data_IF_619847399165
#
_entry.id   IF_619847399165
#
_cell.length_a   1.000
_cell.length_b   1.000
_cell.length_c   1.000
_cell.angle_alpha   90.00
_cell.angle_beta   90.00
_cell.angle_gamma   90.00
#
_symmetry.space_group_name_H-M   'P 1'
#
loop_
_entity.id
_entity.type
_entity.pdbx_description
1 polymer ?
#
# COMPACT_ATOMS: atom_id res chain seq x y z
N UNK A 1 -13.32 21.76 -0.68
CA UNK A 1 -12.86 20.19 -0.40
C UNK A 1 -13.81 20.18 1.16
N UNK A 2 -14.77 19.22 1.08
CA UNK A 2 -15.45 18.35 2.54
C UNK A 2 -14.52 17.25 3.07
N UNK A 3 -14.34 17.49 4.58
CA UNK A 3 -13.26 16.58 5.04
C UNK A 3 -13.54 14.64 4.30
N UNK A 4 -14.84 14.08 3.88
CA UNK A 4 -14.72 13.24 3.77
C UNK A 4 -14.72 13.44 2.01
N UNK A 5 -14.26 14.36 1.28
CA UNK A 5 -14.11 14.24 -0.14
C UNK A 5 -12.32 14.43 -0.19
N UNK A 6 -11.44 14.66 0.76
CA UNK A 6 -10.16 14.24 1.53
C UNK A 6 -10.06 12.86 1.57
N UNK A 7 -10.60 12.46 2.41
CA UNK A 7 -10.50 11.44 2.76
C UNK A 7 -10.73 10.19 1.82
N UNK A 8 -11.78 10.47 0.77
CA UNK A 8 -11.87 9.36 -0.48
C UNK A 8 -10.86 9.62 -1.49
N UNK A 9 -10.20 10.88 -2.00
CA UNK A 9 -8.88 11.20 -2.74
C UNK A 9 -7.96 10.15 -2.20
N UNK A 10 -8.04 10.48 -0.70
CA UNK A 10 -6.50 10.41 -0.27
C UNK A 10 -6.41 8.47 -0.19
N UNK A 11 -7.71 7.79 -0.06
CA UNK A 11 -7.81 6.10 -0.47
C UNK A 11 -7.66 6.15 -1.98
N UNK A 12 -8.29 6.50 -2.52
CA UNK A 12 -8.16 6.43 -4.36
C UNK A 12 -6.46 6.64 -4.48
N UNK A 13 -6.39 7.81 -3.81
CA UNK A 13 -4.27 7.66 -4.18
C UNK A 13 -3.72 6.62 -3.85
N UNK A 14 -3.64 6.13 -2.91
CA UNK A 14 -3.53 4.64 -2.11
C UNK A 14 -3.52 4.14 -3.13
N UNK A 15 -4.95 3.66 -3.59
CA UNK A 15 -5.15 2.43 -4.36
C UNK A 15 -4.50 2.91 -5.67
N UNK A 16 -4.60 3.63 -6.13
CA UNK A 16 -3.94 4.15 -7.75
C UNK A 16 -2.84 3.99 -7.58
N UNK A 17 -1.78 4.14 -6.47
CA UNK A 17 -0.11 3.86 -6.52
C UNK A 17 -0.06 2.41 -6.30
N UNK A 18 -1.00 1.67 -5.19
CA UNK A 18 -0.82 0.52 -4.98
C UNK A 18 -0.80 -0.61 -6.01
N UNK A 19 -2.08 -0.05 -7.34
CA UNK A 19 -2.17 -0.84 -8.68
C UNK A 19 -0.81 -0.61 -9.52
N UNK A 20 -0.27 0.83 -9.63
CA UNK A 20 0.59 1.11 -10.12
C UNK A 20 2.57 0.18 -9.68
N UNK A 21 2.20 0.17 -8.36
CA UNK A 21 3.32 -0.85 -7.60
C UNK A 21 3.33 -1.94 -8.49
N UNK A 22 2.20 -2.82 -7.90
CA UNK A 22 1.54 -4.09 -8.42
C UNK A 22 2.03 -4.07 -10.11
N UNK A 23 1.57 -3.39 -11.00
CA UNK A 23 1.86 -3.30 -12.56
C UNK A 23 3.53 -3.09 -12.67
N UNK A 24 4.35 -2.51 -11.98
CA UNK A 24 5.71 -2.78 -11.86
C UNK A 24 6.10 -3.69 -11.93
N UNK A 25 5.73 -4.41 -10.25
CA UNK A 25 6.70 -5.55 -9.94
C UNK A 25 6.36 -6.59 -10.79
N UNK A 26 5.08 -6.98 -11.12
CA UNK A 26 4.74 -7.78 -12.01
C UNK A 26 5.65 -7.88 -13.88
N UNK A 27 5.44 -6.40 -14.04
CA UNK A 27 6.20 -6.55 -15.07
C UNK A 27 8.16 -6.48 -15.15
N UNK A 28 8.34 -6.05 -14.04
CA UNK A 28 9.85 -6.61 -13.58
C UNK A 28 9.77 -7.86 -13.65
N UNK A 29 8.93 -9.05 -12.69
CA UNK A 29 8.87 -10.31 -13.02
C UNK A 29 9.01 -11.06 -14.46
N UNK A 30 8.35 -10.92 -15.30
CA UNK A 30 8.13 -11.03 -16.65
C UNK A 30 9.48 -10.38 -17.27
N UNK A 31 9.87 -9.68 -16.77
CA UNK A 31 11.21 -9.00 -17.50
C UNK A 31 12.36 -9.89 -17.25
N UNK A 32 12.06 -10.54 -15.62
CA UNK A 32 13.27 -11.06 -15.35
C UNK A 32 13.41 -12.57 -15.54
N UNK A 33 12.06 -12.99 -15.73
CA UNK A 33 11.74 -14.19 -16.12
C UNK A 33 12.40 -14.97 -17.90
N UNK A 34 11.90 -13.42 -18.41
CA UNK A 34 12.39 -13.68 -20.06
C UNK A 34 13.85 -13.15 -20.39
N UNK A 35 14.80 -12.51 -19.38
CA UNK A 35 16.12 -11.58 -19.65
C UNK A 35 16.54 -13.25 -19.15
N UNK A 36 16.31 -13.71 -18.16
CA UNK A 36 17.08 -14.57 -17.16
C UNK A 36 17.07 -15.88 -18.18
N UNK A 37 15.88 -16.46 -18.85
CA UNK A 37 16.11 -17.92 -19.43
C UNK A 37 16.41 -17.70 -20.65
N UNK A 38 16.55 -16.68 -21.41
CA UNK A 38 17.59 -16.03 -22.70
C UNK A 38 19.04 -15.90 -22.18
N UNK A 39 19.12 -15.53 -21.22
CA UNK A 39 20.73 -15.49 -20.91
C UNK A 39 21.11 -17.19 -20.41
N UNK A 40 20.71 -17.79 -19.65
CA UNK A 40 21.42 -19.13 -19.44
C UNK A 40 20.78 -20.01 -20.47
N UNK A 41 20.05 -19.71 -20.75
CA UNK A 41 20.17 -20.53 -22.63
C UNK A 41 21.32 -21.18 -23.71
N UNK A 42 21.87 -19.16 -23.31
CA UNK A 42 22.91 -18.87 -24.61
C UNK A 42 24.39 -19.11 -23.25
N UNK A 43 24.61 -19.08 -22.69
CA UNK A 43 25.53 -19.60 -21.92
C UNK A 43 26.56 -20.60 -22.22
N UNK A 44 27.78 -20.34 -23.16
CA UNK A 44 28.46 -22.07 -22.93
C UNK A 44 28.80 -22.67 -21.91
N UNK A 45 28.30 -24.04 -21.48
CA UNK A 45 28.42 -25.25 -20.04
C UNK A 45 30.34 -25.27 -20.36
N UNK A 46 31.00 -24.87 -19.29
CA UNK A 46 32.36 -25.64 -19.20
C UNK A 46 32.33 -26.50 -18.31
N UNK A 47 33.17 -27.47 -18.50
CA UNK A 47 33.54 -28.39 -17.19
C UNK A 47 33.98 -27.89 -16.22
N UNK A 48 33.28 -28.15 -15.10
CA UNK A 48 34.05 -27.72 -13.46
C UNK A 48 33.06 -26.50 -12.87
N UNK A 49 32.34 -26.06 -14.10
CA UNK A 49 31.04 -24.36 -13.86
C UNK A 49 30.02 -25.47 -13.01
N UNK A 50 29.47 -24.62 -11.90
CA UNK A 50 28.23 -25.07 -11.36
C UNK A 50 27.11 -25.47 -11.64
N UNK A 51 26.28 -26.10 -11.33
CA UNK A 51 25.20 -26.80 -12.31
C UNK A 51 24.07 -26.07 -13.05
N UNK A 52 23.75 -25.45 -14.17
CA UNK A 52 22.82 -24.39 -14.19
C UNK A 52 21.80 -24.29 -13.49
N UNK A 53 21.12 -25.29 -13.18
CA UNK A 53 19.85 -25.51 -12.40
C UNK A 53 19.77 -24.97 -11.10
N UNK A 54 21.16 -25.32 -10.73
CA UNK A 54 21.69 -24.63 -9.12
C UNK A 54 21.58 -23.28 -8.92
N UNK A 55 22.35 -22.06 -10.23
CA UNK A 55 22.42 -20.95 -10.34
C UNK A 55 20.89 -20.58 -10.64
N UNK A 56 20.05 -20.98 -10.95
CA UNK A 56 18.79 -20.70 -11.72
C UNK A 56 18.25 -21.19 -10.31
N UNK A 57 18.06 -21.83 -9.82
CA UNK A 57 17.30 -22.44 -8.33
C UNK A 57 17.61 -21.23 -7.48
N UNK A 58 18.51 -20.46 -6.77
CA UNK A 58 19.12 -19.86 -5.98
C UNK A 58 18.79 -18.18 -6.64
N UNK A 59 19.30 -17.73 -7.57
CA UNK A 59 18.43 -17.00 -7.85
C UNK A 59 16.91 -16.70 -7.92
N UNK A 60 15.96 -17.53 -8.52
CA UNK A 60 14.44 -17.84 -8.48
C UNK A 60 14.30 -17.46 -7.10
N UNK A 61 15.10 -18.36 -6.32
CA UNK A 61 14.25 -18.17 -4.50
C UNK A 61 14.90 -16.60 -3.98
N UNK A 62 15.65 -16.33 -4.46
CA UNK A 62 16.06 -15.01 -3.96
C UNK A 62 14.78 -13.88 -4.23
N UNK A 63 14.47 -14.07 -6.00
CA UNK A 63 13.65 -13.05 -6.56
C UNK A 63 12.06 -13.23 -5.71
N UNK A 64 11.98 -14.74 -5.58
CA UNK A 64 10.76 -14.83 -4.77
C UNK A 64 10.78 -14.65 -3.79
N UNK A 65 12.15 -14.47 -2.70
CA UNK A 65 11.77 -13.77 -1.30
C UNK A 65 11.65 -11.99 -1.62
N UNK A 66 12.72 -11.52 -2.68
CA UNK A 66 12.23 -10.46 -2.75
C UNK A 66 10.74 -9.89 -2.97
N UNK A 67 9.59 -10.54 -3.58
CA UNK A 67 8.64 -10.34 -4.18
C UNK A 67 7.81 -10.65 -3.18
N UNK A 68 7.83 -11.69 -1.88
CA UNK A 68 7.07 -11.87 -0.80
C UNK A 68 7.24 -10.82 0.15
N UNK A 69 8.66 -9.52 0.22
CA UNK A 69 9.00 -8.66 0.94
C UNK A 69 7.98 -7.37 0.26
N UNK A 70 8.17 -7.26 -1.53
CA UNK A 70 6.97 -6.63 -1.68
C UNK A 70 5.72 -6.23 -1.53
N UNK A 71 4.91 -7.29 -1.78
CA UNK A 71 3.81 -7.84 -1.00
C UNK A 71 3.86 -7.12 0.27
N UNK A 72 4.56 -7.91 1.08
CA UNK A 72 4.12 -7.54 2.63
C UNK A 72 4.25 -6.25 2.67
N UNK A 73 4.93 -5.42 2.22
CA UNK A 73 4.72 -4.21 2.29
C UNK A 73 3.43 -2.99 1.69
N UNK A 74 2.93 -3.66 0.53
CA UNK A 74 1.86 -3.46 -0.05
C UNK A 74 0.04 -3.01 0.91
N UNK A 75 0.74 -4.48 2.29
CA UNK A 75 -0.41 -4.65 2.66
C UNK A 75 -1.39 -3.26 3.70
N UNK A 76 0.13 -2.52 3.99
CA UNK A 76 -0.94 -1.77 4.96
C UNK A 76 -1.17 -0.14 4.13
N UNK A 77 -1.01 -0.07 2.91
CA UNK A 77 -1.42 0.76 1.78
C UNK A 77 -2.76 0.11 1.47
N UNK A 78 -2.91 -0.88 1.38
CA UNK A 78 -4.06 -1.10 0.78
C UNK A 78 -5.41 -1.62 1.99
N UNK A 79 -5.03 -1.62 3.00
CA UNK A 79 -5.61 -1.72 4.72
C UNK A 79 -6.02 -0.17 4.97
N UNK A 80 -4.97 0.71 4.76
CA UNK A 80 -5.26 1.70 4.92
C UNK A 80 -6.49 2.97 3.66
N UNK A 81 -6.06 2.33 2.54
CA UNK A 81 -7.48 2.93 1.31
C UNK A 81 -8.57 2.40 1.82
N UNK A 82 -8.65 0.92 2.19
CA UNK A 82 -9.94 0.39 2.84
C UNK A 82 -10.59 0.75 3.76
N UNK A 83 -9.83 1.09 4.89
CA UNK A 83 -10.14 1.74 5.94
C UNK A 83 -10.90 2.79 5.80
N UNK A 84 -10.02 3.64 5.14
CA UNK A 84 -10.44 5.44 4.87
C UNK A 84 -11.93 5.27 4.42
N UNK A 85 -12.04 4.45 3.15
CA UNK A 85 -13.36 4.12 2.67
C UNK A 85 -14.92 3.58 3.42
N UNK A 86 -14.05 3.04 4.26
CA UNK A 86 -15.06 2.41 4.92
C UNK A 86 -15.22 3.22 6.75
N UNK A 87 -14.65 4.75 6.71
CA UNK A 87 -14.86 5.18 8.03
C UNK A 87 -14.59 5.04 9.43
N UNK A 88 -13.44 4.16 9.10
CA UNK A 88 -13.25 3.43 10.92
C UNK A 88 -12.25 4.03 11.51
N UNK A 89 -12.69 4.25 12.44
CA UNK A 89 -11.75 5.27 13.84
C UNK A 89 -10.20 4.09 13.63
N UNK A 90 -10.24 3.08 13.19
CA UNK A 90 -8.83 2.12 13.24
C UNK A 90 -8.00 2.97 11.91
N UNK A 91 -8.42 3.62 10.78
CA UNK A 91 -8.04 4.12 9.62
C UNK A 91 -7.04 5.16 9.64
N UNK A 92 -7.34 5.79 10.25
CA UNK A 92 -5.91 6.80 10.85
C UNK A 92 -4.48 6.30 11.48
N UNK A 93 -4.51 5.26 11.90
CA UNK A 93 -3.15 4.64 12.46
C UNK A 93 -2.69 3.85 11.10
N UNK A 94 -3.50 3.51 10.21
CA UNK A 94 -3.06 2.78 8.91
C UNK A 94 -2.96 3.22 7.89
N UNK A 95 -3.73 4.47 8.17
CA UNK A 95 -2.86 5.47 6.81
C UNK A 95 -2.19 6.70 6.83
N UNK A 96 -1.44 6.56 8.09
CA UNK A 96 -0.85 7.14 9.00
C UNK A 96 0.91 6.52 8.47
N UNK A 97 0.80 5.31 8.55
CA UNK A 97 1.94 4.14 8.41
C UNK A 97 2.24 3.89 6.92
N UNK A 98 0.45 4.03 6.13
CA UNK A 98 1.04 3.92 4.92
C UNK A 98 1.54 5.13 4.25
N UNK A 99 0.83 6.33 4.60
CA UNK A 99 1.64 7.67 4.43
C UNK A 99 3.38 8.30 4.53
N UNK A 100 4.06 7.48 5.49
CA UNK A 100 5.16 7.73 5.61
C UNK A 100 5.86 6.86 4.45
N UNK A 101 5.69 5.19 4.50
CA UNK A 101 6.17 4.76 3.77
C UNK A 101 6.05 4.66 2.46
N UNK A 102 4.91 5.09 2.04
CA UNK A 102 4.83 6.09 0.29
C UNK A 102 5.54 7.45 0.39
N UNK A 103 6.01 7.97 1.16
CA UNK A 103 6.73 9.26 1.07
C UNK A 103 7.87 8.78 1.10
N UNK A 104 8.17 7.65 0.92
CA UNK A 104 9.75 7.18 0.74
C UNK A 104 10.00 7.15 -1.26
N UNK A 105 8.72 6.90 -1.83
CA UNK A 105 8.93 6.70 -2.94
C UNK A 105 8.63 8.46 -3.73
N UNK A 106 9.85 8.82 -3.98
CA UNK A 106 10.02 10.25 -4.52
C UNK A 106 9.88 9.87 -6.65
N UNK A 107 8.98 10.89 -6.96
CA UNK A 107 8.29 12.40 -6.77
C UNK A 107 6.35 12.28 -6.13
N UNK A 108 6.24 10.84 -6.97
CA UNK A 108 4.72 11.51 -6.89
C UNK A 108 4.49 10.47 -5.29
N UNK A 109 5.11 9.66 -4.86
CA UNK A 109 4.69 8.99 -3.56
C UNK A 109 4.96 10.01 -2.44
N UNK A 110 6.03 10.83 -2.60
CA UNK A 110 6.21 11.83 -1.42
C UNK A 110 5.09 12.62 -1.48
N UNK A 111 4.20 13.17 -2.85
CA UNK A 111 3.25 13.88 -3.01
C UNK A 111 2.04 13.71 -1.99
N UNK A 112 1.63 12.30 -2.60
CA UNK A 112 0.59 11.75 -2.08
C UNK A 112 0.82 11.50 -0.27
N UNK A 113 2.00 11.33 0.19
CA UNK A 113 2.37 10.55 1.21
C UNK A 113 2.32 12.26 2.13
N UNK A 114 3.02 12.95 2.13
CA UNK A 114 2.84 14.58 2.58
C UNK A 114 0.90 14.80 2.75
N UNK A 115 0.33 15.21 1.61
CA UNK A 115 -1.00 15.15 1.58
C UNK A 115 -1.58 14.31 2.53
N UNK A 116 -1.09 13.19 2.40
CA UNK A 116 -2.39 12.51 3.39
C UNK A 116 -2.08 12.50 5.11
N UNK A 117 -0.44 12.98 4.91
CA UNK A 117 0.20 13.63 6.56
C UNK A 117 -0.71 14.49 7.00
N UNK A 118 -0.72 16.10 6.03
CA UNK A 118 -1.17 16.95 6.28
C UNK A 118 -2.80 17.18 6.53
N UNK A 119 -3.32 15.92 5.91
CA UNK A 119 -4.78 15.82 6.16
C UNK A 119 -5.18 14.85 7.59
N UNK A 120 -4.08 13.81 7.42
CA UNK A 120 -4.53 13.50 8.58
C UNK A 120 -3.84 13.67 10.37
N UNK A 121 -2.84 15.21 10.44
CA UNK A 121 -2.97 15.65 11.07
C UNK A 121 -3.07 17.02 11.59
N UNK A 122 -4.41 17.24 10.04
CA UNK A 122 -5.21 18.57 10.21
C UNK A 122 -6.07 18.55 11.30
N UNK A 123 -6.70 19.22 11.89
CA UNK A 123 -7.98 19.63 13.12
C UNK A 123 -9.40 19.14 12.10
N UNK A 124 -9.28 19.08 11.08
CA UNK A 124 -9.98 19.22 10.06
C UNK A 124 -10.37 17.22 10.19
N UNK A 125 -9.32 16.62 9.89
CA UNK A 125 -9.27 15.51 9.72
C UNK A 125 -9.27 14.35 11.15
N UNK A 126 -8.84 15.39 12.10
CA UNK A 126 -8.85 14.90 14.01
C UNK A 126 -10.28 14.90 13.69
N UNK A 127 -11.22 15.98 13.69
CA UNK A 127 -12.60 16.21 13.64
C UNK A 127 -13.84 14.84 13.32
N UNK A 128 -12.84 14.79 12.05
CA UNK A 128 -13.95 13.68 10.93
C UNK A 128 -13.44 11.98 11.66
N UNK A 129 -12.60 11.89 12.14
CA UNK A 129 -12.06 10.56 12.82
C UNK A 129 -12.72 10.39 13.89
N UNK A 130 -12.62 11.11 15.38
CA UNK A 130 -13.76 11.41 16.06
C UNK A 130 -14.67 11.24 16.29
N UNK A 131 -15.66 12.34 15.58
CA UNK A 131 -17.29 12.10 15.29
C UNK A 131 -17.14 10.71 14.70
N UNK A 132 -16.26 9.87 13.81
CA UNK A 132 -17.05 8.33 13.52
C UNK A 132 -16.19 7.60 14.82
N UNK A 133 -15.56 7.83 15.61
CA UNK A 133 -15.09 6.79 16.68
C UNK A 133 -16.16 6.99 17.77
N UNK A 134 -16.95 8.49 18.30
CA UNK A 134 -18.30 8.27 18.66
C UNK A 134 -19.33 7.82 18.16
N UNK A 135 -19.84 7.69 16.87
CA UNK A 135 -20.89 6.97 16.02
C UNK A 135 -20.88 5.54 16.08
N UNK A 136 -19.21 4.91 16.46
CA UNK A 136 -19.26 3.67 16.56
C UNK A 136 -19.29 3.34 17.74
N UNK A 137 -18.69 4.05 18.75
CA UNK A 137 -18.80 3.92 20.12
C UNK A 137 -20.60 3.86 20.67
N UNK A 138 -21.48 4.85 20.00
CA UNK A 138 -22.64 4.81 20.78
C UNK A 138 -23.57 3.36 19.86
N UNK A 139 -22.81 2.71 19.28
CA UNK A 139 -24.22 1.27 19.15
C UNK A 139 -25.60 1.76 17.92
N UNK A 140 -26.11 0.98 17.38
CA UNK A 140 -27.11 1.20 16.47
C UNK A 140 -28.59 1.59 17.31
N UNK A 141 -28.63 1.46 18.71
CA UNK A 141 -29.50 1.57 19.79
C UNK A 141 -29.44 2.87 20.62
N UNK A 142 -28.98 3.93 19.98
CA UNK A 142 -29.14 4.90 20.70
C UNK A 142 -30.47 5.88 20.62
N UNK A 143 -31.40 5.85 21.18
CA UNK A 143 -32.52 6.67 20.52
C UNK A 143 -32.20 7.95 20.59
N UNK A 144 -32.66 8.23 19.41
CA UNK A 144 -31.97 9.95 18.70
C UNK A 144 -32.13 10.76 19.79
N UNK A 145 -30.90 11.40 19.97
CA UNK A 145 -30.94 12.13 21.45
C UNK A 145 -31.97 12.73 21.22
N UNK A 146 -33.02 13.08 22.09
CA UNK A 146 -34.22 13.36 22.10
C UNK A 146 -33.93 15.12 22.14
N UNK A 147 -34.06 16.12 21.22
CA UNK A 147 -33.68 17.19 20.85
C UNK A 147 -34.97 17.87 22.44
N UNK A 148 -34.63 18.16 23.15
CA UNK A 148 -34.98 18.80 23.85
C UNK A 148 -34.32 19.84 24.31
N UNK A 149 -34.91 21.53 24.05
CA UNK A 149 -33.84 22.49 24.03
C UNK A 149 -33.16 22.72 23.00
#
# INVERSE_FOLDING_TARGET
MNANDKARLLGLFFWLFTALYIFVVLGIGVAYLTIFGLVFSTVPQKAGDPPPEMIMLIMAAAFFVALVFMVLFSIPKLVAGYGLRKNKPWARTWATIASIMICMSFPLGTAIGVFGLVFLFSDEGKLYFDQQSYAGALGPNQPAAKSWQ
#
